data_IF_166983574395
#
_entry.id   IF_166983574395
#
_cell.length_a   1.000
_cell.length_b   1.000
_cell.length_c   1.000
_cell.angle_alpha   90.00
_cell.angle_beta   90.00
_cell.angle_gamma   90.00
#
_symmetry.space_group_name_H-M   'P 1'
#
loop_
_entity.id
_entity.type
_entity.pdbx_description
1 polymer ?
#
# COMPACT_ATOMS: atom_id res chain seq x y z
N UNK A 1 12.14 -6.76 -31.75
CA UNK A 1 12.10 -5.82 -31.05
C UNK A 1 10.99 -5.26 -31.03
N UNK A 2 10.79 -6.10 -29.21
CA UNK A 2 9.05 -5.69 -28.98
C UNK A 2 9.20 -3.91 -28.30
N UNK A 3 8.15 -3.43 -28.84
CA UNK A 3 7.81 -2.10 -28.59
C UNK A 3 6.87 -1.79 -27.79
N UNK A 4 7.57 -2.37 -26.20
CA UNK A 4 6.63 -1.87 -24.93
C UNK A 4 6.02 -0.45 -25.35
N UNK A 5 7.06 0.24 -25.33
CA UNK A 5 6.99 2.27 -25.69
C UNK A 5 4.99 2.20 -25.30
N UNK A 6 4.81 1.57 -27.08
CA UNK A 6 3.38 1.95 -27.88
C UNK A 6 2.49 1.61 -27.00
N UNK A 7 2.83 0.32 -26.55
CA UNK A 7 1.22 -0.32 -26.02
C UNK A 7 1.05 0.70 -24.47
N UNK A 8 1.92 1.11 -23.41
CA UNK A 8 1.56 1.70 -22.33
C UNK A 8 0.56 2.95 -22.01
N UNK A 9 0.30 2.85 -23.66
CA UNK A 9 -0.78 4.36 -23.68
C UNK A 9 -2.05 4.42 -22.70
N UNK A 10 -2.71 3.21 -22.26
CA UNK A 10 -3.45 3.04 -22.25
C UNK A 10 -3.88 2.80 -20.52
N UNK A 11 -2.69 2.69 -19.86
CA UNK A 11 -2.64 2.34 -18.46
C UNK A 11 -2.21 3.96 -17.73
N UNK A 12 -1.95 4.95 -18.37
CA UNK A 12 -1.25 6.09 -17.67
C UNK A 12 -0.17 5.91 -16.53
N UNK A 13 0.56 5.01 -16.68
CA UNK A 13 1.73 4.20 -16.07
C UNK A 13 2.70 3.87 -16.93
N UNK A 14 4.26 3.82 -15.98
CA UNK A 14 4.97 3.02 -16.54
C UNK A 14 5.46 1.68 -16.30
N UNK A 15 5.94 0.97 -16.86
CA UNK A 15 6.32 -0.34 -16.94
C UNK A 15 7.07 -0.69 -15.77
N UNK A 16 7.27 -1.14 -15.28
CA UNK A 16 8.36 -1.74 -14.50
C UNK A 16 8.86 -3.09 -14.19
N UNK A 17 8.24 -3.87 -15.22
CA UNK A 17 8.75 -5.47 -15.13
C UNK A 17 7.76 -6.73 -15.29
N UNK A 18 7.90 -7.70 -15.35
CA UNK A 18 7.27 -9.08 -15.30
C UNK A 18 7.46 -9.15 -13.72
N UNK A 19 5.91 -9.89 -13.53
CA UNK A 19 6.00 -10.72 -12.19
C UNK A 19 6.69 -11.80 -12.26
N UNK A 20 7.41 -11.81 -11.12
CA UNK A 20 7.86 -13.38 -10.74
C UNK A 20 6.67 -14.65 -10.90
N UNK A 21 6.97 -15.54 -10.89
CA UNK A 21 6.24 -16.54 -10.15
C UNK A 21 5.64 -16.79 -9.04
N UNK A 22 5.90 -16.56 -8.22
CA UNK A 22 5.92 -15.77 -6.50
C UNK A 22 4.45 -14.78 -6.55
N UNK A 23 5.22 -13.88 -7.31
CA UNK A 23 3.52 -12.86 -7.48
C UNK A 23 2.55 -13.24 -7.87
N UNK A 24 3.04 -14.13 -9.06
CA UNK A 24 2.12 -14.36 -10.05
C UNK A 24 1.38 -15.96 -8.95
N UNK A 25 1.71 -16.02 -8.59
CA UNK A 25 0.69 -17.14 -7.41
C UNK A 25 0.16 -16.23 -6.39
N UNK A 26 0.81 -15.24 -5.47
CA UNK A 26 0.16 -14.60 -5.05
C UNK A 26 -1.36 -13.99 -5.18
N UNK A 27 -0.92 -13.19 -6.66
CA UNK A 27 -2.01 -12.23 -7.36
C UNK A 27 -3.22 -13.64 -8.16
N UNK A 28 -3.11 -14.67 -8.20
CA UNK A 28 -4.20 -15.41 -8.33
C UNK A 28 -4.72 -16.26 -7.60
N UNK A 29 -4.13 -16.29 -6.63
CA UNK A 29 -4.57 -16.30 -5.69
C UNK A 29 -5.62 -15.36 -4.34
N UNK A 30 -4.83 -14.28 -4.42
CA UNK A 30 -5.68 -13.19 -4.04
C UNK A 30 -7.27 -13.00 -4.44
N UNK A 31 -6.87 -12.93 -6.17
CA UNK A 31 -8.18 -12.80 -6.96
C UNK A 31 -9.19 -13.76 -6.73
N UNK A 32 -8.81 -15.09 -6.37
CA UNK A 32 -10.13 -16.05 -6.00
C UNK A 32 -10.37 -15.98 -4.61
N UNK A 33 -9.68 -14.82 -3.58
CA UNK A 33 -9.85 -14.85 -2.32
C UNK A 33 -9.91 -13.24 -2.08
N UNK A 34 -10.69 -12.41 -2.88
CA UNK A 34 -10.35 -11.25 -2.42
C UNK A 34 -10.78 -10.30 -1.17
N UNK A 35 -11.10 -10.91 -0.09
CA UNK A 35 -11.27 -10.82 1.13
C UNK A 35 -9.89 -11.20 2.53
N UNK A 36 -9.57 -12.22 1.72
CA UNK A 36 -7.99 -12.49 2.13
C UNK A 36 -6.75 -11.52 2.61
N UNK A 37 -6.83 -12.02 3.90
CA UNK A 37 -5.46 -10.89 4.37
C UNK A 37 -4.18 -11.77 4.54
N UNK A 38 -4.19 -12.55 4.40
CA UNK A 38 -2.58 -13.59 4.32
C UNK A 38 -1.72 -13.26 3.66
N UNK A 39 -1.61 -12.37 2.75
CA UNK A 39 -0.43 -12.06 2.57
C UNK A 39 -0.05 -10.38 2.83
N UNK A 40 -0.56 -9.47 3.49
CA UNK A 40 -0.36 -8.60 4.47
C UNK A 40 0.71 -8.80 5.06
N UNK A 41 2.00 -7.97 4.85
CA UNK A 41 2.73 -7.68 6.02
C UNK A 41 2.59 -6.59 6.80
N UNK A 42 1.90 -6.75 8.47
CA UNK A 42 1.48 -5.68 9.26
C UNK A 42 2.56 -5.38 9.99
N UNK A 43 2.71 -4.19 9.84
CA UNK A 43 3.51 -3.75 11.20
C UNK A 43 3.23 -1.97 11.92
N UNK A 44 3.51 -2.20 13.09
CA UNK A 44 2.95 -1.31 14.09
C UNK A 44 4.32 -0.96 15.01
N UNK A 45 4.41 0.39 15.00
CA UNK A 45 5.27 1.29 15.97
C UNK A 45 4.77 2.42 16.93
N UNK A 46 5.10 2.15 18.08
CA UNK A 46 5.26 3.22 18.69
C UNK A 46 6.42 4.26 19.18
N UNK A 47 5.64 5.26 19.39
CA UNK A 47 6.44 6.29 18.85
C UNK A 47 6.19 7.86 19.96
N UNK A 48 6.80 7.80 20.81
CA UNK A 48 7.10 8.71 21.68
C UNK A 48 6.61 10.62 21.60
N UNK A 49 5.91 11.12 21.19
CA UNK A 49 5.54 12.30 21.05
C UNK A 49 6.59 13.29 21.46
N UNK A 50 7.09 13.39 22.15
CA UNK A 50 8.23 14.26 22.72
C UNK A 50 9.27 13.97 21.52
N UNK A 51 9.59 12.49 20.89
CA UNK A 51 10.38 12.33 20.24
C UNK A 51 10.20 12.75 18.29
N UNK A 52 9.04 12.61 18.25
CA UNK A 52 8.18 12.76 16.63
C UNK A 52 7.06 13.41 16.96
N UNK A 53 6.37 14.83 16.34
CA UNK A 53 5.73 15.17 16.02
C UNK A 53 4.88 14.62 14.83
N UNK A 54 3.28 14.63 14.79
CA UNK A 54 2.73 13.55 14.03
C UNK A 54 2.51 14.16 12.36
N UNK A 55 2.76 15.64 12.16
CA UNK A 55 3.10 16.35 10.97
C UNK A 55 4.45 16.00 10.83
N UNK A 56 5.09 15.67 11.17
CA UNK A 56 6.53 15.28 10.62
C UNK A 56 6.80 13.88 9.95
N UNK A 57 5.58 13.27 10.97
CA UNK A 57 6.15 11.55 10.42
C UNK A 57 4.72 11.41 9.29
N UNK A 58 3.40 12.25 9.33
CA UNK A 58 3.00 11.96 8.33
C UNK A 58 3.78 12.69 6.94
N UNK A 59 4.04 13.61 7.12
CA UNK A 59 5.05 13.76 5.39
C UNK A 59 6.53 13.66 5.18
N UNK A 60 7.03 12.26 6.49
CA UNK A 60 8.43 11.24 6.07
C UNK A 60 7.42 9.57 5.31
N UNK A 61 6.07 9.36 5.75
CA UNK A 61 5.24 8.27 5.32
C UNK A 61 5.17 9.08 3.93
N UNK A 62 4.97 9.78 3.69
CA UNK A 62 3.61 10.50 2.41
C UNK A 62 5.37 10.58 1.42
N UNK A 63 6.36 11.15 2.32
CA UNK A 63 7.77 11.37 0.71
C UNK A 63 8.24 9.67 0.80
N UNK A 64 8.33 8.74 1.67
CA UNK A 64 8.62 7.41 1.55
C UNK A 64 7.65 6.79 0.31
N UNK A 65 6.76 6.65 0.49
CA UNK A 65 5.85 6.11 -0.29
C UNK A 65 5.85 6.36 -1.65
N UNK A 66 6.10 8.08 -1.60
CA UNK A 66 6.31 8.53 -3.03
C UNK A 66 7.77 8.44 -4.07
N UNK A 67 8.41 8.22 -3.02
CA UNK A 67 9.74 7.73 -3.22
C UNK A 67 10.03 6.02 -4.30
N UNK A 68 9.04 5.21 -4.12
CA UNK A 68 8.66 3.88 -4.04
C UNK A 68 7.77 3.82 -4.92
N UNK A 69 8.19 3.94 -6.42
CA UNK A 69 7.09 2.96 -7.02
C UNK A 69 5.96 2.21 -7.05
N UNK A 70 6.74 0.80 -6.36
CA UNK A 70 5.92 -0.21 -6.03
C UNK A 70 4.51 -0.14 -5.18
N UNK A 71 4.40 0.83 -4.51
CA UNK A 71 3.41 1.22 -3.26
C UNK A 71 2.02 1.91 -4.23
N UNK A 72 2.90 2.55 -5.23
CA UNK A 72 1.71 3.29 -6.30
C UNK A 72 1.91 2.37 -7.87
N UNK A 73 1.77 1.07 -7.60
CA UNK A 73 1.56 0.29 -8.95
C UNK A 73 0.46 -0.75 -8.84
N UNK A 74 0.46 -1.25 -9.73
CA UNK A 74 -0.73 -2.39 -9.93
C UNK A 74 -0.37 -3.84 -10.36
N UNK A 75 -0.69 -5.37 -10.47
CA UNK A 75 -0.78 -5.91 -11.63
C UNK A 75 -1.28 -6.07 -12.23
N UNK A 76 -0.80 -6.10 -13.57
CA UNK A 76 -2.30 -6.17 -14.93
C UNK A 76 -1.88 -7.46 -16.02
N UNK A 77 -2.83 -7.97 -16.82
CA UNK A 77 -2.27 -8.94 -17.59
C UNK A 77 -2.30 -8.15 -19.06
N UNK A 78 -1.01 -8.40 -19.48
CA UNK A 78 -0.77 -8.32 -20.61
C UNK A 78 -1.68 -8.52 -21.72
N UNK A 79 -1.44 -8.25 -22.95
CA UNK A 79 -2.70 -8.93 -24.42
C UNK A 79 -1.51 -10.38 -24.52
N UNK A 80 -0.62 -10.71 -24.22
CA UNK A 80 -0.44 -12.50 -24.13
C UNK A 80 -0.55 -13.02 -22.87
N UNK A 81 -1.59 -12.62 -21.68
CA UNK A 81 -2.17 -12.72 -20.15
C UNK A 81 -0.43 -13.79 -19.48
N UNK A 82 0.27 -12.35 -19.93
CA UNK A 82 1.65 -12.06 -18.83
C UNK A 82 1.08 -11.16 -17.92
N UNK A 83 1.21 -11.59 -16.17
CA UNK A 83 1.25 -10.43 -15.52
C UNK A 83 2.55 -9.69 -15.14
N UNK A 84 2.07 -8.16 -15.42
CA UNK A 84 2.88 -7.34 -15.28
C UNK A 84 3.05 -6.09 -13.95
N UNK A 85 3.91 -5.77 -13.96
CA UNK A 85 3.88 -4.19 -12.97
C UNK A 85 4.26 -3.15 -13.79
N UNK A 86 3.01 -2.41 -13.27
CA UNK A 86 2.74 -0.80 -14.16
C UNK A 86 2.66 0.06 -12.48
N UNK A 87 3.10 1.45 -13.17
CA UNK A 87 3.17 2.32 -12.12
C UNK A 87 1.48 3.06 -12.48
N UNK A 88 0.68 3.60 -11.32
CA UNK A 88 -0.10 4.05 -11.39
C UNK A 88 -0.47 5.29 -10.33
N UNK A 89 -1.12 6.98 -11.03
CA UNK A 89 -1.40 7.51 -9.83
C UNK A 89 -2.19 7.58 -9.29
N UNK A 90 -1.83 6.95 -7.92
CA UNK A 90 -2.77 6.77 -7.01
C UNK A 90 -2.94 7.82 -5.84
N UNK A 91 -3.83 7.83 -4.78
CA UNK A 91 -4.40 8.55 -3.95
C UNK A 91 -3.94 8.08 -2.69
N UNK A 92 -2.65 8.42 -2.07
CA UNK A 92 -2.31 8.30 -1.20
C UNK A 92 -2.71 9.31 0.16
N UNK A 93 -3.66 8.41 1.02
CA UNK A 93 -4.01 9.49 2.18
C UNK A 93 -3.50 8.23 3.89
N UNK A 94 -2.97 9.17 5.00
CA UNK A 94 -3.00 8.57 5.75
C UNK A 94 -4.09 8.70 6.69
N UNK A 95 -4.38 8.11 7.26
CA UNK A 95 -5.72 8.16 8.28
C UNK A 95 -5.42 8.40 9.56
N UNK A 96 -5.70 9.60 10.24
CA UNK A 96 -5.35 10.17 11.60
C UNK A 96 -6.66 10.03 12.34
N UNK A 97 -6.09 9.52 13.34
CA UNK A 97 -6.98 9.26 14.41
C UNK A 97 -6.68 9.80 15.77
N UNK A 98 -7.58 10.59 16.35
CA UNK A 98 -6.80 11.47 17.58
C UNK A 98 -7.52 10.41 18.81
N UNK A 99 -7.21 10.19 19.90
CA UNK A 99 -7.45 8.76 21.02
C UNK A 99 -6.99 9.84 22.34
N UNK A 100 -8.26 10.88 22.53
CA UNK A 100 -8.16 11.97 24.46
C UNK A 100 -7.26 11.03 25.57
N UNK A 101 -7.61 9.80 25.22
CA UNK A 101 -7.61 9.11 26.59
C UNK A 101 -6.60 7.87 26.02
N UNK A 102 -6.53 6.78 26.35
CA UNK A 102 -5.10 5.58 26.37
C UNK A 102 -6.10 4.72 25.01
N UNK A 103 -5.26 4.79 24.12
CA UNK A 103 -6.01 4.04 23.21
C UNK A 103 -5.91 2.27 23.66
N UNK A 104 -6.70 1.72 22.81
CA UNK A 104 -7.35 0.24 23.25
C UNK A 104 -6.69 -0.50 22.13
N UNK A 105 -5.11 -1.17 22.32
CA UNK A 105 -4.17 -1.46 21.86
C UNK A 105 -4.67 -2.78 21.47
N UNK A 106 -6.04 -3.43 21.40
CA UNK A 106 -6.58 -5.14 20.91
C UNK A 106 -7.50 -3.93 20.02
N UNK A 107 -7.67 -3.21 19.31
CA UNK A 107 -8.30 -2.51 18.64
C UNK A 107 -7.21 -1.92 17.31
N UNK A 108 -6.12 -2.06 17.51
CA UNK A 108 -5.06 -2.10 16.14
C UNK A 108 -5.52 -3.17 15.23
N UNK A 109 -5.97 -4.43 15.23
CA UNK A 109 -5.85 -5.29 14.52
C UNK A 109 -7.12 -4.90 13.69
N UNK A 110 -7.61 -4.17 13.90
CA UNK A 110 -9.24 -3.56 13.00
C UNK A 110 -8.29 -2.57 11.75
N UNK A 111 -7.43 -2.10 12.56
CA UNK A 111 -6.89 -1.09 11.06
C UNK A 111 -6.14 -2.09 10.50
N UNK A 112 -5.39 -3.18 10.67
CA UNK A 112 -4.61 -4.13 9.87
C UNK A 112 -4.94 -4.89 9.08
N UNK A 113 -6.45 -5.22 9.31
CA UNK A 113 -7.29 -6.10 8.66
C UNK A 113 -7.61 -5.55 7.26
N UNK A 114 -6.93 -5.31 6.50
CA UNK A 114 -7.71 -4.48 5.19
C UNK A 114 -7.07 -5.44 3.82
N UNK A 115 -7.87 -5.72 2.94
CA UNK A 115 -7.87 -6.41 1.94
C UNK A 115 -7.24 -5.70 0.38
N UNK A 116 -6.67 -5.83 -0.16
CA UNK A 116 -5.64 -5.44 -1.09
C UNK A 116 -6.17 -5.76 -2.79
N UNK A 117 -6.47 -5.11 -3.69
CA UNK A 117 -7.31 -5.89 -5.06
C UNK A 117 -5.55 -5.28 -5.42
N UNK A 118 -4.89 -6.15 -6.23
CA UNK A 118 -4.05 -6.24 -6.65
C UNK A 118 -3.82 -5.68 -7.75
N UNK A 119 -5.08 -5.57 -8.52
CA UNK A 119 -5.40 -4.68 -10.02
C UNK A 119 -5.85 -3.68 -10.13
N UNK A 120 -6.04 -3.24 -8.58
CA UNK A 120 -6.55 -1.47 -8.28
C UNK A 120 -5.40 -0.51 -8.87
N UNK A 121 -5.81 0.14 -10.20
CA UNK A 121 -5.59 1.46 -10.12
C UNK A 121 -5.58 2.84 -9.17
N UNK A 122 -6.16 2.46 -8.54
CA UNK A 122 -6.87 3.42 -7.65
C UNK A 122 -6.17 3.42 -6.16
N UNK A 123 -6.30 2.70 -5.29
CA UNK A 123 -5.66 1.95 -4.13
C UNK A 123 -4.52 2.08 -4.06
N UNK A 124 -3.28 2.32 -3.16
CA UNK A 124 -2.02 2.05 -3.20
C UNK A 124 -1.71 1.08 -2.43
N UNK A 125 -0.81 0.09 -2.47
CA UNK A 125 -0.27 -0.87 -1.95
C UNK A 125 0.29 -1.07 -0.61
N UNK A 126 -0.12 -0.48 0.28
CA UNK A 126 -0.12 -0.13 1.43
C UNK A 126 -1.06 1.25 2.07
N UNK A 127 -1.48 0.37 3.36
CA UNK A 127 -2.71 1.40 4.11
C UNK A 127 -1.94 1.74 5.58
N UNK A 128 -1.97 2.63 5.44
CA UNK A 128 -1.43 3.49 7.35
C UNK A 128 -2.24 4.55 7.72
N UNK A 129 -2.06 4.24 9.26
CA UNK A 129 -3.16 4.09 9.88
C UNK A 129 -2.08 4.94 11.58
N UNK A 130 -2.41 6.46 11.38
CA UNK A 130 -1.53 7.25 12.73
C UNK A 130 -2.52 7.33 13.98
N UNK A 131 -2.41 6.64 15.10
CA UNK A 131 -2.87 6.73 15.78
C UNK A 131 -2.21 7.34 17.36
N UNK A 132 -3.08 8.73 17.42
CA UNK A 132 -2.44 9.48 18.34
C UNK A 132 -3.31 9.49 19.59
N UNK A 133 -2.29 9.02 20.79
CA UNK A 133 -2.67 8.99 21.99
C UNK A 133 -2.10 10.17 23.09
N UNK A 134 -2.35 10.10 24.27
CA UNK A 134 -1.95 11.42 24.91
C UNK A 134 -0.10 11.78 25.31
N UNK A 135 0.48 10.45 25.09
CA UNK A 135 2.15 10.23 25.10
C UNK A 135 2.72 9.69 23.52
N UNK A 136 1.83 9.03 22.86
CA UNK A 136 2.72 8.70 22.13
C UNK A 136 1.85 8.43 20.87
N UNK A 137 2.26 8.19 19.68
CA UNK A 137 1.89 7.64 18.38
C UNK A 137 1.69 6.06 17.75
N UNK A 138 1.08 5.87 17.53
CA UNK A 138 1.19 4.06 16.86
C UNK A 138 0.89 4.36 15.52
N UNK A 139 2.20 4.28 14.59
CA UNK A 139 2.43 4.13 12.82
C UNK A 139 2.00 2.73 12.93
#
# INVERSE_FOLDING_TARGET
>A
MYDFENEFKQSNGKYLGFATNMQKSMYYYQLEHPENTMFNIPYVRKILKTDMKVSDLNNKVKQVIGDHNIFNSALIEDKNSDLIWVTQKKNFEIEHIFVPGQFDKNKIITYLNHSFNLSDGLEPLIKVTLIEEKSYIYL
#
